data_IF_362020844136
#
_entry.id   IF_362020844136
#
_cell.length_a   1.000
_cell.length_b   1.000
_cell.length_c   1.000
_cell.angle_alpha   90.00
_cell.angle_beta   90.00
_cell.angle_gamma   90.00
#
_symmetry.space_group_name_H-M   'P 1'
#
loop_
_entity.id
_entity.type
_entity.pdbx_description
1 polymer ?
#
# COMPACT_ATOMS: atom_id res chain seq x y z
N UNK A 1 -24.86 -1.74 12.39
CA UNK A 1 -24.41 -1.04 11.62
C UNK A 1 -22.86 -0.07 12.13
N UNK A 2 -22.73 0.03 13.24
CA UNK A 2 -21.41 0.51 13.47
C UNK A 2 -19.83 -0.16 13.06
N UNK A 3 -19.84 -1.61 13.11
CA UNK A 3 -19.15 -2.68 12.65
C UNK A 3 -19.29 -2.49 11.29
N UNK A 4 -20.46 -2.33 10.14
CA UNK A 4 -20.05 -1.95 8.78
C UNK A 4 -19.59 -0.70 8.38
N UNK A 5 -19.49 0.40 9.27
CA UNK A 5 -18.95 1.67 8.75
C UNK A 5 -17.49 1.42 9.18
N UNK A 6 -17.08 1.21 10.19
CA UNK A 6 -15.98 0.96 10.65
C UNK A 6 -14.88 -0.16 9.34
N UNK A 7 -15.61 -1.56 9.34
CA UNK A 7 -15.30 -2.42 8.10
C UNK A 7 -14.55 -2.04 6.79
N UNK A 8 -16.00 -0.92 6.52
CA UNK A 8 -15.99 -0.07 5.05
C UNK A 8 -15.01 1.00 4.81
N UNK A 9 -14.46 1.39 6.26
CA UNK A 9 -13.66 2.31 6.05
C UNK A 9 -12.14 1.90 6.41
N UNK A 10 -12.32 0.76 6.97
CA UNK A 10 -10.96 0.00 6.88
C UNK A 10 -10.43 -0.15 5.24
N UNK A 11 -11.32 -1.24 4.74
CA UNK A 11 -10.78 -1.85 3.43
C UNK A 11 -10.99 -0.55 2.05
N UNK A 12 -11.90 0.26 2.61
CA UNK A 12 -11.13 1.69 1.46
C UNK A 12 -9.95 2.16 1.73
N UNK A 13 -9.96 2.54 3.33
CA UNK A 13 -8.65 2.79 3.67
C UNK A 13 -7.41 2.07 3.28
N UNK A 14 -7.17 0.85 3.28
CA UNK A 14 -6.72 -0.07 2.78
C UNK A 14 -6.19 -0.36 1.13
N UNK A 15 -7.14 -0.22 0.74
CA UNK A 15 -7.01 0.19 -0.98
C UNK A 15 -6.29 0.75 -1.32
N UNK A 16 -7.17 2.09 -0.84
CA UNK A 16 -6.58 3.45 -1.13
C UNK A 16 -4.71 3.66 -0.57
N UNK A 17 -4.70 3.46 0.57
CA UNK A 17 -3.26 3.54 0.97
C UNK A 17 -2.38 2.57 -0.24
N UNK A 18 -2.90 1.15 -0.39
CA UNK A 18 -2.34 0.59 -1.08
C UNK A 18 -1.83 1.11 -2.65
N UNK A 19 -2.52 1.63 -3.18
CA UNK A 19 -2.63 2.50 -4.84
C UNK A 19 -1.90 3.60 -4.57
N UNK A 20 -2.12 4.57 -3.56
CA UNK A 20 -1.06 5.81 -3.66
C UNK A 20 0.65 4.87 -2.94
N UNK A 21 0.64 3.99 -2.47
CA UNK A 21 2.11 3.49 -2.25
C UNK A 21 2.59 3.13 -3.86
N UNK A 22 1.90 2.23 -4.37
CA UNK A 22 2.30 1.90 -5.90
C UNK A 22 2.75 3.26 -6.59
N UNK A 23 1.82 3.89 -6.33
CA UNK A 23 1.76 5.48 -7.28
C UNK A 23 3.21 6.09 -7.23
N UNK A 24 3.39 6.26 -5.65
CA UNK A 24 4.65 6.90 -5.03
C UNK A 24 5.92 5.68 -5.30
N UNK A 25 5.56 4.96 -5.40
CA UNK A 25 6.86 3.69 -5.91
C UNK A 25 7.29 3.91 -7.26
N UNK A 26 6.37 4.24 -8.13
CA UNK A 26 6.87 4.24 -9.63
C UNK A 26 7.15 6.24 -9.92
N UNK A 27 6.79 7.05 -8.77
CA UNK A 27 7.52 8.20 -9.10
C UNK A 27 8.00 8.18 -8.53
N UNK A 28 9.11 7.70 -7.66
CA UNK A 28 10.47 7.39 -6.75
C UNK A 28 11.18 6.85 -7.98
N UNK A 29 10.73 5.91 -8.74
CA UNK A 29 11.61 4.90 -9.59
C UNK A 29 12.77 5.72 -10.41
N UNK A 30 11.94 6.87 -10.95
CA UNK A 30 11.55 8.45 -11.98
C UNK A 30 13.58 8.66 -11.00
N UNK A 31 13.50 8.89 -9.72
CA UNK A 31 15.01 9.27 -9.05
C UNK A 31 15.72 8.39 -9.10
N UNK A 32 15.47 6.99 -9.46
CA UNK A 32 16.58 6.20 -8.98
C UNK A 32 17.23 5.42 -10.55
N UNK A 33 16.57 6.14 -11.69
CA UNK A 33 16.95 6.09 -12.98
C UNK A 33 17.91 7.52 -12.92
N UNK A 34 17.87 8.77 -12.41
CA UNK A 34 18.84 9.83 -12.67
C UNK A 34 19.99 9.41 -13.29
N UNK A 35 20.66 9.95 -14.00
CA UNK A 35 22.56 9.77 -14.22
C UNK A 35 22.89 10.04 -13.08
N UNK A 36 23.23 10.75 -12.70
CA UNK A 36 23.82 10.96 -11.69
C UNK A 36 23.97 10.53 -10.21
N UNK A 37 22.36 10.64 -9.62
CA UNK A 37 22.37 10.32 -8.49
C UNK A 37 21.25 9.08 -7.72
N UNK A 38 20.68 8.16 -9.15
CA UNK A 38 20.16 6.81 -8.73
C UNK A 38 20.68 5.85 -9.12
N UNK A 39 20.74 4.58 -8.21
CA UNK A 39 21.33 3.39 -8.62
C UNK A 39 20.41 2.45 -7.63
N UNK A 40 19.90 1.64 -8.58
CA UNK A 40 19.10 0.56 -8.02
C UNK A 40 19.68 -0.85 -8.24
N UNK A 41 18.86 -1.68 -7.79
CA UNK A 41 19.42 -3.20 -7.45
C UNK A 41 18.82 -3.74 -8.39
N UNK A 42 19.65 -4.30 -9.37
CA UNK A 42 19.59 -5.16 -10.92
C UNK A 42 18.61 -6.41 -10.57
N UNK A 43 18.49 -6.95 -9.57
CA UNK A 43 17.81 -8.41 -9.20
C UNK A 43 16.42 -8.27 -8.75
N UNK A 44 15.84 -6.47 -8.21
CA UNK A 44 14.77 -6.26 -8.10
C UNK A 44 14.24 -5.20 -8.98
N UNK A 45 15.34 -4.54 -10.33
CA UNK A 45 14.53 -3.85 -11.19
C UNK A 45 14.63 -2.55 -10.29
N UNK A 46 13.94 -1.35 -10.96
CA UNK A 46 14.25 0.00 -10.84
C UNK A 46 12.77 0.51 -9.93
N UNK A 47 11.74 -0.09 -10.23
CA UNK A 47 10.31 -0.36 -9.66
C UNK A 47 10.21 -1.46 -8.59
N UNK A 48 11.15 -2.31 -8.49
CA UNK A 48 11.00 -3.19 -7.20
C UNK A 48 11.92 -2.51 -6.03
N UNK A 49 12.99 -1.93 -6.45
CA UNK A 49 14.02 -1.17 -5.27
C UNK A 49 13.03 0.02 -5.22
N UNK A 50 12.56 0.62 -5.66
CA UNK A 50 11.70 1.78 -5.35
C UNK A 50 10.18 1.19 -4.25
N UNK A 51 9.65 0.12 -4.45
CA UNK A 51 8.65 -0.42 -3.68
C UNK A 51 9.64 -0.93 -2.71
N UNK A 52 10.57 -1.29 -2.85
CA UNK A 52 11.49 -1.83 -1.21
C UNK A 52 11.99 -0.49 -0.35
N UNK A 53 12.40 0.83 -0.81
CA UNK A 53 12.76 1.76 -0.19
C UNK A 53 11.71 2.74 0.20
N UNK A 54 10.34 2.86 -0.69
CA UNK A 54 9.36 3.73 0.00
C UNK A 54 8.34 2.66 0.29
N UNK A 55 7.79 1.82 -0.41
CA UNK A 55 6.14 1.03 0.19
C UNK A 55 6.54 0.14 0.95
N UNK A 56 7.44 -0.33 1.65
CA UNK A 56 7.53 -1.60 2.49
C UNK A 56 6.41 -1.33 3.79
N UNK A 57 6.62 0.12 4.37
CA UNK A 57 5.75 0.19 5.65
C UNK A 57 4.77 0.39 5.09
N UNK A 58 4.31 1.54 4.25
CA UNK A 58 2.83 1.92 3.80
C UNK A 58 2.26 0.52 3.24
N UNK A 59 2.64 -0.66 2.10
CA UNK A 59 2.16 -1.60 2.14
C UNK A 59 1.60 -2.49 3.23
N UNK A 60 2.52 -2.87 4.10
CA UNK A 60 2.46 -3.54 5.17
C UNK A 60 0.79 -2.73 5.99
N UNK A 61 0.74 -1.71 6.38
CA UNK A 61 -0.23 -0.92 7.48
C UNK A 61 -1.32 -1.12 6.29
N UNK A 62 -1.54 -1.00 4.83
CA UNK A 62 -2.22 -1.21 3.50
C UNK A 62 -3.03 -2.77 4.47
N UNK A 63 -2.23 -3.59 4.21
CA UNK A 63 -2.43 -4.83 4.00
C UNK A 63 -3.42 -5.34 5.75
N UNK A 64 -3.04 -4.56 7.16
CA UNK A 64 -3.45 -4.64 8.03
C UNK A 64 -5.09 -3.56 8.16
N UNK A 65 -5.34 -2.59 7.67
CA UNK A 65 -6.44 -1.97 7.51
C UNK A 65 -7.04 -2.83 6.32
N UNK A 66 -6.84 -3.25 5.25
CA UNK A 66 -7.69 -4.00 4.76
C UNK A 66 -8.39 -5.56 5.33
N UNK A 67 -7.58 -6.33 6.15
CA UNK A 67 -7.48 -7.29 6.79
C UNK A 67 -8.90 -6.49 8.22
N UNK A 68 -8.21 -6.08 8.80
CA UNK A 68 -9.39 -6.11 9.58
C UNK A 68 -10.53 -5.11 9.52
N UNK A 69 -10.33 -4.50 8.33
CA UNK A 69 -11.34 -3.69 7.30
C UNK A 69 -12.50 -4.58 7.50
N UNK A 70 -12.01 -6.13 6.58
CA UNK A 70 -12.99 -7.13 5.91
C UNK A 70 -13.49 -7.65 6.86
N UNK A 71 -11.97 -8.48 8.41
CA UNK A 71 -13.18 -8.97 9.57
C UNK A 71 -14.75 -8.13 10.15
N UNK A 72 -14.25 -6.74 10.52
CA UNK A 72 -15.19 -5.90 11.14
C UNK A 72 -16.65 -5.69 9.84
N UNK A 73 -15.86 -5.87 8.80
CA UNK A 73 -17.73 -5.39 7.30
C UNK A 73 -18.11 -6.58 7.66
N UNK A 74 -17.26 -8.09 7.48
CA UNK A 74 -18.37 -9.29 7.60
C UNK A 74 -18.71 -9.28 9.31
N UNK A 75 -18.32 -9.09 9.95
CA UNK A 75 -18.82 -9.32 11.48
C UNK A 75 -20.08 -8.05 11.26
N UNK A 76 -20.06 -7.00 10.64
CA UNK A 76 -21.16 -6.18 10.54
C UNK A 76 -22.48 -6.25 9.63
N UNK A 77 -21.99 -7.26 8.72
CA UNK A 77 -23.31 -7.85 8.10
C UNK A 77 -23.98 -8.89 8.71
N UNK A 78 -23.67 -9.74 9.58
CA UNK A 78 -24.05 -10.40 10.25
C UNK A 78 -24.64 -9.98 11.28
N UNK A 79 -24.42 -8.87 11.97
CA UNK A 79 -25.30 -8.42 13.00
C UNK A 79 -26.99 -8.06 11.91
#
# INVERSE_FOLDING_TARGET
MKKLIIGGTGVLSGVILFGMTLIAAAVYSLYLTAPDIGSYDTNLGVFGTALKEIGNIPLIISLLLFIVGVFYLIKGIKE
#
